data_IF_186828690501
#
_entry.id   IF_186828690501
#
_cell.length_a   1.000
_cell.length_b   1.000
_cell.length_c   1.000
_cell.angle_alpha   90.00
_cell.angle_beta   90.00
_cell.angle_gamma   90.00
#
_symmetry.space_group_name_H-M   'P 1'
#
loop_
_entity.id
_entity.type
_entity.pdbx_description
1 polymer ?
#
# COMPACT_ATOMS: atom_id res chain seq x y z
N UNK A 1 -17.70 1.60 6.68
CA UNK A 1 -18.53 0.71 5.75
C UNK A 1 -17.32 -0.54 5.20
N UNK A 2 -17.65 -1.07 5.45
CA UNK A 2 -16.59 -2.91 4.91
C UNK A 2 -16.96 -3.07 3.51
N UNK A 3 -16.48 -3.65 2.75
CA UNK A 3 -16.33 -4.78 1.69
C UNK A 3 -15.11 -5.46 1.73
N UNK A 4 -16.10 -7.08 1.90
CA UNK A 4 -15.61 -8.32 1.68
C UNK A 4 -15.26 -8.59 0.06
N UNK A 5 -13.69 -8.50 0.30
CA UNK A 5 -12.69 -8.83 -0.85
C UNK A 5 -12.35 -10.65 -1.05
N UNK A 6 -12.22 -11.28 -2.42
CA UNK A 6 -12.53 -12.03 -2.53
C UNK A 6 -10.37 -11.99 -2.45
N UNK A 7 -9.62 -13.09 -2.29
CA UNK A 7 -7.87 -12.92 -2.41
C UNK A 7 -7.42 -12.93 -3.50
N UNK A 8 -8.85 -13.44 -4.69
CA UNK A 8 -8.01 -13.73 -6.20
C UNK A 8 -9.56 -12.81 -7.09
N UNK A 9 -9.89 -12.70 -7.85
CA UNK A 9 -8.68 -11.74 -9.10
C UNK A 9 -8.17 -10.41 -7.99
N UNK A 10 -6.66 -9.83 -8.69
CA UNK A 10 -6.37 -8.83 -7.95
C UNK A 10 -6.18 -7.56 -8.35
N UNK A 11 -6.50 -7.60 -10.05
CA UNK A 11 -6.50 -6.59 -10.64
C UNK A 11 -7.24 -5.30 -10.35
N UNK A 12 -8.44 -5.20 -9.59
CA UNK A 12 -9.66 -4.73 -9.82
C UNK A 12 -8.71 -3.42 -8.47
N UNK A 13 -8.13 -4.12 -7.85
CA UNK A 13 -7.64 -3.10 -6.55
C UNK A 13 -6.39 -2.64 -7.01
N UNK A 14 -5.44 -3.07 -7.85
CA UNK A 14 -4.37 -2.25 -8.36
C UNK A 14 -4.48 -0.53 -8.94
N UNK A 15 -5.44 -0.06 -9.22
CA UNK A 15 -5.70 1.29 -9.35
C UNK A 15 -5.40 2.29 -7.58
N UNK A 16 -6.39 1.47 -6.92
CA UNK A 16 -6.25 1.71 -5.25
C UNK A 16 -5.28 1.68 -5.13
N UNK A 17 -4.30 0.62 -5.09
CA UNK A 17 -3.14 0.54 -4.05
C UNK A 17 -2.17 1.06 -4.71
N UNK A 18 -1.96 1.87 -6.26
CA UNK A 18 -0.87 2.73 -6.58
C UNK A 18 -1.38 4.29 -6.79
N UNK A 19 -2.67 4.64 -6.18
CA UNK A 19 -2.79 5.74 -5.64
C UNK A 19 -2.85 5.83 -4.33
N UNK A 20 -2.83 4.70 -3.38
CA UNK A 20 -2.40 4.47 -2.09
C UNK A 20 -3.95 4.32 -1.13
N UNK A 21 -3.63 3.28 -0.08
CA UNK A 21 -4.61 2.72 0.65
C UNK A 21 -4.02 3.35 1.99
N UNK A 22 -4.77 3.62 3.08
CA UNK A 22 -4.13 3.50 4.23
C UNK A 22 -4.29 2.19 5.24
N UNK A 23 -3.15 1.62 5.40
CA UNK A 23 -2.99 0.30 6.09
C UNK A 23 -3.34 0.22 7.87
N UNK A 24 -3.79 -0.05 8.57
CA UNK A 24 -3.37 -0.40 9.88
C UNK A 24 -2.79 -0.96 10.14
N UNK A 25 -1.40 -0.77 11.31
CA UNK A 25 -0.20 -1.80 11.19
C UNK A 25 0.74 -1.25 13.00
N UNK A 26 1.46 -1.79 13.25
CA UNK A 26 2.16 -1.39 14.34
C UNK A 26 3.07 -0.64 13.61
N UNK A 27 3.32 0.54 13.82
CA UNK A 27 4.57 1.79 13.62
C UNK A 27 4.84 2.08 14.49
N UNK A 28 5.99 3.13 14.35
CA UNK A 28 6.99 3.06 15.15
C UNK A 28 7.96 2.02 14.81
N UNK A 29 8.27 1.36 13.78
CA UNK A 29 9.40 0.26 13.90
C UNK A 29 9.94 0.73 12.13
N UNK A 30 10.79 -0.28 11.65
CA UNK A 30 11.63 0.19 10.72
C UNK A 30 10.80 -0.32 9.75
N UNK A 31 11.50 0.30 8.31
CA UNK A 31 10.62 -0.37 7.03
C UNK A 31 10.58 -1.24 6.92
N UNK A 32 12.05 -2.25 6.84
CA UNK A 32 12.13 -3.84 7.41
C UNK A 32 11.02 -4.61 7.93
N UNK A 33 11.08 -4.20 9.24
CA UNK A 33 10.25 -4.94 10.10
C UNK A 33 8.67 -4.61 9.93
N UNK A 34 8.09 -3.82 8.92
CA UNK A 34 6.67 -3.49 8.68
C UNK A 34 6.59 -4.44 7.55
N UNK A 35 7.45 -4.47 6.22
CA UNK A 35 7.42 -4.97 5.30
C UNK A 35 7.15 -6.20 5.31
N UNK A 36 8.15 -7.07 6.54
CA UNK A 36 8.22 -8.37 7.02
C UNK A 36 6.95 -8.54 7.46
N UNK A 37 6.78 -8.11 8.80
CA UNK A 37 6.00 -8.61 10.12
C UNK A 37 4.23 -8.74 9.64
N UNK A 38 3.64 -7.11 9.27
CA UNK A 38 3.17 -6.49 8.65
C UNK A 38 2.53 -6.77 7.26
N UNK A 39 2.70 -6.65 6.82
CA UNK A 39 2.66 -6.67 5.24
C UNK A 39 3.24 -8.35 4.88
N UNK A 40 3.42 -8.62 5.17
CA UNK A 40 4.09 -10.55 5.34
C UNK A 40 4.90 -10.53 4.05
N UNK A 41 5.53 -9.72 3.86
CA UNK A 41 6.15 -9.66 2.66
C UNK A 41 7.33 -10.87 2.57
N UNK A 42 8.03 -11.23 1.58
CA UNK A 42 9.68 -12.02 2.17
C UNK A 42 10.35 -11.55 1.76
N UNK A 43 11.20 -11.70 2.86
CA UNK A 43 12.20 -10.83 2.65
C UNK A 43 13.35 -11.08 1.35
N UNK A 44 13.37 -12.20 0.98
CA UNK A 44 14.07 -12.35 -0.46
C UNK A 44 13.73 -11.55 -1.60
N UNK A 45 12.51 -11.76 -1.98
CA UNK A 45 11.69 -10.60 -2.69
C UNK A 45 11.98 -8.86 -2.20
N UNK A 46 12.08 -8.60 -1.27
CA UNK A 46 11.95 -6.81 -0.87
C UNK A 46 13.45 -7.04 -1.15
N UNK A 47 14.29 -7.37 -0.90
CA UNK A 47 15.89 -7.49 -1.37
C UNK A 47 15.72 -7.26 -3.22
N UNK A 48 15.35 -8.39 -3.78
CA UNK A 48 15.50 -8.59 -5.37
C UNK A 48 14.55 -7.89 -6.05
N UNK A 49 13.34 -7.51 -5.27
CA UNK A 49 12.31 -6.52 -6.41
C UNK A 49 12.07 -5.48 -5.92
N UNK A 50 12.16 -5.01 -4.89
CA UNK A 50 11.66 -3.49 -4.20
C UNK A 50 13.49 -2.87 -4.43
N UNK A 51 13.04 -2.03 -5.55
CA UNK A 51 14.47 -1.59 -5.81
C UNK A 51 14.09 -0.12 -5.98
N UNK A 52 13.15 0.54 -5.53
CA UNK A 52 12.36 2.04 -5.16
C UNK A 52 11.11 1.77 -4.35
N UNK A 53 12.47 2.42 -2.76
CA UNK A 53 11.34 3.28 -1.85
C UNK A 53 11.74 4.41 -1.04
N UNK A 54 10.37 4.85 -1.52
CA UNK A 54 10.39 6.59 -0.82
C UNK A 54 9.39 6.25 0.63
N UNK A 55 9.65 7.17 1.51
CA UNK A 55 9.42 7.82 2.73
C UNK A 55 8.88 9.04 2.71
N UNK A 56 7.82 9.43 2.76
CA UNK A 56 6.61 10.68 2.95
C UNK A 56 7.77 11.84 1.56
N UNK A 57 7.90 10.79 0.09
CA UNK A 57 8.62 11.75 -0.71
C UNK A 57 10.29 11.35 -1.11
N UNK A 58 10.75 11.07 0.07
CA UNK A 58 12.24 10.94 0.42
C UNK A 58 12.43 9.51 -0.47
N UNK A 59 13.69 9.51 -1.27
CA UNK A 59 14.19 7.63 -1.39
C UNK A 59 14.98 7.57 -0.31
N UNK A 60 14.69 6.29 0.09
CA UNK A 60 14.95 5.18 1.23
C UNK A 60 16.01 4.47 0.71
N UNK A 61 17.39 4.33 1.36
CA UNK A 61 18.87 3.30 0.98
C UNK A 61 18.97 2.59 2.23
N UNK A 62 18.44 2.25 3.18
CA UNK A 62 18.47 1.74 4.06
C UNK A 62 17.19 1.19 4.80
N UNK A 63 16.38 0.24 4.64
CA UNK A 63 15.55 -0.10 5.28
C UNK A 63 15.38 -0.28 6.96
N UNK A 64 15.93 -0.98 7.26
CA UNK A 64 16.39 -0.99 9.00
C UNK A 64 16.17 0.45 9.54
N UNK A 65 16.68 1.34 8.87
CA UNK A 65 17.09 2.85 9.67
C UNK A 65 15.79 3.74 9.36
N UNK A 66 14.98 3.33 8.27
CA UNK A 66 13.91 4.39 7.80
C UNK A 66 12.60 4.06 9.04
N UNK A 67 12.11 4.97 9.64
CA UNK A 67 11.31 4.67 10.36
C UNK A 67 9.80 4.95 9.94
N UNK A 68 8.82 3.63 10.32
CA UNK A 68 7.54 4.10 9.66
C UNK A 68 6.96 4.56 10.91
N UNK A 69 6.32 5.74 10.47
CA UNK A 69 5.50 6.37 11.97
C UNK A 69 4.12 6.86 11.48
N UNK A 70 3.46 6.80 13.06
CA UNK A 70 1.93 7.26 12.54
C UNK A 70 1.83 8.33 11.11
N UNK A 71 0.94 8.25 10.45
CA UNK A 71 0.36 8.86 9.63
C UNK A 71 1.46 9.00 8.30
N UNK A 72 2.86 8.40 8.07
CA UNK A 72 3.42 8.56 6.70
C UNK A 72 2.90 7.82 5.47
N UNK A 73 3.71 8.30 4.69
CA UNK A 73 3.54 7.58 3.03
C UNK A 73 4.71 6.89 2.85
N UNK A 74 4.47 5.50 2.72
CA UNK A 74 5.29 4.39 2.24
C UNK A 74 5.23 4.36 0.46
N UNK A 75 5.72 4.37 0.15
CA UNK A 75 5.64 4.32 -1.69
C UNK A 75 6.60 3.03 -2.16
N UNK A 76 6.29 1.94 -2.47
CA UNK A 76 7.39 1.13 -3.39
C UNK A 76 7.19 0.94 -4.82
N UNK A 77 8.40 -0.17 -5.06
CA UNK A 77 8.28 0.04 -6.93
C UNK A 77 9.06 -1.35 -7.04
N UNK A 78 9.42 -1.63 -8.23
CA UNK A 78 10.59 -1.89 -8.59
C UNK A 78 11.45 -1.07 -8.78
N UNK A 79 12.69 -1.02 -9.26
CA UNK A 79 13.83 -0.38 -9.69
C UNK A 79 13.20 0.30 -11.05
N UNK A 80 13.35 1.73 -10.83
CA UNK A 80 12.86 2.68 -11.80
C UNK A 80 13.87 2.96 -12.97
N UNK A 81 14.05 2.59 -13.86
CA UNK A 81 14.88 2.65 -15.30
C UNK A 81 15.33 4.13 -15.68
N UNK A 82 16.21 4.29 -16.28
CA UNK A 82 16.62 6.16 -16.74
C UNK A 82 17.53 6.47 -15.71
N UNK A 83 18.57 7.50 -16.61
CA UNK A 83 19.20 7.84 -15.23
C UNK A 83 18.19 8.95 -13.99
N UNK A 84 17.43 9.24 -14.01
CA UNK A 84 16.50 10.18 -12.65
C UNK A 84 16.05 8.45 -12.22
N UNK A 85 15.55 7.69 -12.73
CA UNK A 85 15.40 6.56 -11.85
C UNK A 85 16.16 5.76 -11.03
N UNK A 86 17.50 5.83 -12.24
CA UNK A 86 18.39 4.60 -11.83
C UNK A 86 18.68 5.66 -10.11
N UNK A 87 19.00 6.87 -9.92
CA UNK A 87 19.62 7.58 -9.30
C UNK A 87 18.55 7.73 -8.24
N UNK A 88 17.15 7.29 -8.11
CA UNK A 88 16.12 7.43 -6.99
C UNK A 88 15.99 5.50 -6.24
N UNK A 89 16.90 5.15 -7.02
CA UNK A 89 16.87 3.14 -6.47
C UNK A 89 17.56 3.59 -5.22
N UNK A 90 17.27 2.63 -4.25
CA UNK A 90 17.93 2.01 -3.31
C UNK A 90 19.00 1.09 -3.66
N UNK A 91 20.12 1.39 -3.13
CA UNK A 91 21.77 1.35 -2.98
C UNK A 91 22.32 1.71 -4.18
N UNK A 92 21.41 2.86 -4.79
CA UNK A 92 22.04 3.07 -6.19
C UNK A 92 23.75 4.02 -6.61
N UNK A 93 24.21 3.67 -7.38
CA UNK A 93 25.82 4.44 -7.45
C UNK A 93 25.45 5.67 -7.84
N UNK A 94 24.47 6.10 -8.10
CA UNK A 94 23.77 7.27 -8.29
C UNK A 94 23.54 8.14 -7.30
N UNK A 95 23.15 7.37 -5.91
CA UNK A 95 22.46 8.23 -4.91
C UNK A 95 23.12 9.47 -4.91
N UNK A 96 24.30 9.99 -5.15
CA UNK A 96 25.04 11.35 -4.64
C UNK A 96 24.05 12.19 -5.51
N UNK A 97 23.63 12.02 -6.56
CA UNK A 97 23.09 13.10 -7.52
C UNK A 97 21.11 13.36 -6.68
N UNK A 98 21.42 12.61 -4.99
CA UNK A 98 20.04 13.39 -4.60
C UNK A 98 20.28 13.25 -3.13
N UNK A 99 21.17 13.23 -2.83
CA UNK A 99 21.83 13.60 -1.52
C UNK A 99 20.92 14.73 -0.73
N UNK A 100 20.40 15.57 -1.38
CA UNK A 100 19.48 16.20 -0.24
C UNK A 100 18.14 15.70 -0.64
N UNK A 101 17.52 15.45 -1.01
CA UNK A 101 16.21 14.54 -1.08
C UNK A 101 15.87 13.54 -0.28
N UNK A 102 17.21 12.48 0.01
CA UNK A 102 16.93 11.30 0.56
C UNK A 102 16.75 11.04 1.73
N UNK A 103 16.13 10.43 1.94
CA UNK A 103 15.20 10.41 3.19
C UNK A 103 16.70 10.09 4.72
N UNK A 104 16.59 11.17 5.77
CA UNK A 104 17.49 10.71 6.81
C UNK A 104 16.62 10.58 8.15
N UNK A 105 17.37 9.06 8.42
CA UNK A 105 16.59 8.41 10.04
C UNK A 105 16.70 9.50 11.04
N UNK A 106 15.24 9.59 11.68
CA UNK A 106 15.72 10.48 13.06
C UNK A 106 16.31 9.38 14.24
N UNK A 107 16.95 10.44 15.25
CA UNK A 107 17.74 10.36 16.36
C UNK A 107 16.81 9.66 17.10
N UNK A 108 16.88 8.32 17.67
CA UNK A 108 15.93 7.73 18.67
C UNK A 108 15.28 6.26 18.43
N UNK A 109 14.78 5.63 19.76
CA UNK A 109 14.37 4.67 19.56
C UNK A 109 12.83 4.67 18.98
N UNK A 110 12.87 3.62 17.79
CA UNK A 110 11.66 2.69 17.55
C UNK A 110 10.95 2.21 18.73
N UNK A 111 9.65 2.40 18.94
CA UNK A 111 8.59 2.24 19.60
C UNK A 111 7.83 1.91 19.41
N UNK A 112 7.43 0.43 18.93
CA UNK A 112 6.26 -0.44 18.33
C UNK A 112 4.76 0.44 18.95
N UNK A 113 4.04 0.71 18.11
CA UNK A 113 2.57 1.08 18.63
C UNK A 113 1.65 1.24 17.71
N UNK A 114 0.24 0.81 17.82
CA UNK A 114 -1.07 0.44 16.92
C UNK A 114 -0.64 1.87 16.34
N UNK A 115 -0.98 1.73 14.93
CA UNK A 115 -1.12 3.05 13.71
C UNK A 115 -1.61 2.65 12.88
N UNK A 116 -1.20 3.71 12.14
CA UNK A 116 -1.72 4.10 10.35
C UNK A 116 -0.53 4.40 9.73
N UNK A 117 -0.53 3.71 8.15
CA UNK A 117 0.14 4.80 7.01
C UNK A 117 -0.30 4.57 6.01
N UNK A 118 0.37 5.40 4.89
CA UNK A 118 -0.50 5.00 3.83
C UNK A 118 0.68 4.65 3.03
N UNK A 119 -0.05 3.34 2.24
CA UNK A 119 1.11 2.49 1.39
C UNK A 119 0.71 2.40 -0.09
N UNK A 120 1.80 2.79 -1.25
CA UNK A 120 1.27 2.88 -2.09
C UNK A 120 2.94 1.74 -3.13
N UNK A 121 1.70 1.27 -3.99
CA UNK A 121 2.19 -0.12 -4.56
C UNK A 121 2.39 0.50 -6.50
N UNK A 122 3.45 0.21 -6.85
CA UNK A 122 3.71 0.86 -8.33
C UNK A 122 4.29 -0.33 -8.93
N UNK A 123 4.15 -0.37 -9.89
CA UNK A 123 4.54 -1.39 -11.54
C UNK A 123 4.53 -2.52 -10.74
N UNK A 124 5.00 -3.67 -10.98
CA UNK A 124 4.95 -5.32 -11.12
C UNK A 124 4.14 -5.46 -9.49
N UNK A 125 5.39 -5.01 -8.22
CA UNK A 125 5.38 -5.03 -6.75
C UNK A 125 3.77 -4.75 -6.66
N UNK A 126 3.00 -4.12 -7.21
CA UNK A 126 1.12 -3.81 -6.80
C UNK A 126 0.65 -5.18 -7.35
N UNK A 127 1.05 -5.57 -8.36
CA UNK A 127 0.31 -7.20 -8.55
C UNK A 127 0.84 -8.27 -7.92
N UNK A 128 2.19 -8.29 -7.52
CA UNK A 128 3.02 -9.28 -7.02
C UNK A 128 2.23 -9.28 -5.12
N UNK A 129 2.25 -8.46 -4.52
CA UNK A 129 1.83 -7.90 -3.22
C UNK A 129 0.91 -7.72 -3.17
N UNK A 130 -0.44 -7.86 -3.85
CA UNK A 130 -1.98 -6.80 -3.69
C UNK A 130 -2.67 -8.29 -2.83
N UNK A 131 -2.20 -9.59 -2.63
CA UNK A 131 -2.84 -10.32 -2.22
C UNK A 131 -2.84 -10.42 -0.74
N UNK A 132 -1.19 -10.08 -0.45
CA UNK A 132 -0.71 -9.56 0.91
C UNK A 132 -1.52 -8.17 1.35
N UNK A 133 -1.68 -7.60 0.50
CA UNK A 133 -1.92 -6.23 1.24
C UNK A 133 -3.48 -6.28 1.77
N UNK A 134 -4.48 -7.03 0.96
CA UNK A 134 -5.61 -7.80 1.22
C UNK A 134 -6.03 -8.19 2.32
N UNK A 135 -5.02 -9.24 2.59
CA UNK A 135 -5.19 -9.24 3.93
C UNK A 135 -4.77 -8.60 4.69
N UNK A 136 -3.88 -8.05 4.58
CA UNK A 136 -3.90 -7.15 6.17
C UNK A 136 -4.79 -5.94 6.09
N UNK A 137 -5.42 -5.95 4.87
CA UNK A 137 -6.84 -5.03 5.30
C UNK A 137 -6.39 -3.70 4.89
N UNK A 138 -6.71 -2.42 4.25
CA UNK A 138 -6.81 -1.11 4.15
C UNK A 138 -8.04 -0.28 4.25
N UNK A 139 -8.18 0.66 3.91
CA UNK A 139 -9.14 1.74 3.95
C UNK A 139 -9.29 2.66 3.23
N UNK A 140 -10.19 3.13 2.01
CA UNK A 140 -9.59 4.05 0.66
C UNK A 140 -10.75 5.02 0.77
N UNK A 141 -10.82 6.04 0.45
CA UNK A 141 -12.27 7.23 0.00
C UNK A 141 -12.92 6.62 -0.67
N UNK A 142 -14.54 6.43 0.15
CA UNK A 142 -15.51 5.91 -0.91
C UNK A 142 -15.63 6.40 -2.57
N UNK A 143 -15.27 7.65 -2.98
CA UNK A 143 -15.39 8.32 -4.31
C UNK A 143 -14.26 7.41 -4.78
N UNK A 144 -13.15 6.83 -4.33
CA UNK A 144 -12.07 6.58 -5.10
C UNK A 144 -12.52 4.99 -5.62
N UNK A 145 -12.92 4.36 -4.66
CA UNK A 145 -13.67 2.66 -5.01
C UNK A 145 -14.96 3.27 -5.77
N UNK A 146 -15.54 3.93 -5.69
CA UNK A 146 -16.09 4.08 -6.96
C UNK A 146 -16.47 4.62 -8.04
N UNK A 147 -15.19 6.04 -8.14
CA UNK A 147 -14.27 5.81 -9.50
C UNK A 147 -13.88 4.48 -10.04
N UNK A 148 -13.40 3.73 -9.34
CA UNK A 148 -12.52 2.29 -10.22
C UNK A 148 -13.47 1.66 -10.32
N UNK A 149 -14.73 1.45 -9.12
CA UNK A 149 -16.11 0.43 -9.86
C UNK A 149 -16.91 0.69 -11.14
N UNK A 150 -16.85 2.28 -10.95
CA UNK A 150 -17.32 2.02 -12.28
C UNK A 150 -16.39 2.01 -13.94
N UNK A 151 -15.20 2.32 -13.62
CA UNK A 151 -14.39 2.02 -14.58
C UNK A 151 -14.64 0.49 -15.36
N UNK A 152 -14.31 -0.24 -13.91
CA UNK A 152 -14.69 -1.90 -14.20
C UNK A 152 -15.34 -2.54 -13.30
N UNK A 153 -16.37 -2.81 -13.71
CA UNK A 153 -17.78 -3.18 -12.53
C UNK A 153 -17.80 -5.05 -13.04
N UNK A 154 -17.15 -5.75 -13.55
CA UNK A 154 -16.97 -7.11 -13.58
C UNK A 154 -16.07 -7.09 -12.54
N UNK A 155 -15.25 -6.68 -12.81
CA UNK A 155 -13.81 -6.68 -11.47
C UNK A 155 -14.27 -6.41 -10.54
N UNK A 156 -14.61 -5.47 -9.88
CA UNK A 156 -15.90 -5.39 -8.91
C UNK A 156 -16.67 -6.80 -8.51
N UNK A 157 -17.51 -7.26 -9.44
CA UNK A 157 -18.09 -8.21 -8.79
C UNK A 157 -17.20 -9.46 -8.94
N UNK A 158 -16.13 -9.78 -9.47
CA UNK A 158 -15.19 -11.06 -9.50
C UNK A 158 -14.58 -10.49 -8.05
N UNK A 159 -14.08 -9.84 -7.54
CA UNK A 159 -13.00 -8.76 -6.56
C UNK A 159 -14.19 -9.48 -5.21
N UNK A 160 -15.19 -9.04 -4.98
CA UNK A 160 -16.00 -8.57 -4.22
C UNK A 160 -17.32 -9.34 -3.63
N UNK A 161 -17.10 -9.98 -2.47
CA UNK A 161 -17.69 -11.06 -2.03
C UNK A 161 -18.94 -10.77 -1.30
N UNK A 162 -19.19 -9.79 -0.68
CA UNK A 162 -20.07 -8.84 0.01
C UNK A 162 -19.92 -7.39 0.38
N UNK A 163 -20.89 -6.47 0.92
CA UNK A 163 -20.95 -5.41 1.27
C UNK A 163 -21.72 -4.89 2.57
N UNK A 164 -20.80 -4.89 3.58
CA UNK A 164 -21.45 -4.00 4.63
C UNK A 164 -21.58 -2.79 5.11
N UNK A 165 -22.91 -2.63 5.08
CA UNK A 165 -23.46 -1.23 5.36
C UNK A 165 -24.20 -1.17 6.45
N UNK A 166 -23.92 -0.16 8.04
CA UNK A 166 -24.99 -0.12 8.92
C UNK A 166 -25.44 -1.05 9.46
N UNK A 167 -24.48 -2.66 9.43
CA UNK A 167 -24.66 -3.64 9.76
C UNK A 167 -25.58 -4.61 9.08
N UNK A 168 -25.70 -4.56 8.31
CA UNK A 168 -26.52 -5.14 7.24
C UNK A 168 -25.90 -5.49 6.09
N UNK A 169 -25.63 -6.98 5.51
CA UNK A 169 -25.33 -7.34 3.86
C UNK A 169 -25.39 -6.72 2.86
N UNK A 170 -24.98 -6.72 1.86
CA UNK A 170 -25.88 -6.19 0.28
C UNK A 170 -24.88 -6.91 -0.32
N UNK A 171 -25.21 -8.14 -1.41
CA UNK A 171 -24.77 -8.34 -2.42
C UNK A 171 -24.52 -7.61 -3.35
N UNK A 172 -22.87 -7.97 -3.65
CA UNK A 172 -22.12 -6.75 -5.06
C UNK A 172 -23.09 -6.30 -5.86
N UNK A 173 -23.72 -7.40 -6.42
CA UNK A 173 -25.17 -7.20 -7.60
C UNK A 173 -25.73 -6.52 -7.64
N UNK A 174 -26.29 -6.33 -5.94
CA UNK A 174 -27.92 -5.39 -5.35
C UNK A 174 -27.17 -3.84 -5.14
N UNK A 175 -25.74 -3.74 -5.20
CA UNK A 175 -25.47 -2.74 -5.01
C UNK A 175 -25.45 -1.10 -5.59
N UNK A 176 -26.82 -0.25 -5.55
CA UNK A 176 -27.04 0.35 -6.27
C UNK A 176 -26.60 2.21 -5.84
N UNK A 177 -25.81 2.29 -4.41
CA UNK A 177 -25.42 3.45 -4.09
C UNK A 177 -23.65 3.15 -4.45
N UNK A 178 -23.79 4.89 -3.79
CA UNK A 178 -21.89 5.41 -3.37
C UNK A 178 -21.67 4.86 -2.49
N UNK A 179 -20.16 4.86 -2.40
CA UNK A 179 -19.33 4.49 -0.92
C UNK A 179 -18.86 6.48 -0.48
N UNK A 180 -19.76 7.37 -1.04
CA UNK A 180 -18.76 8.65 -1.53
C UNK A 180 -18.99 9.55 0.08
N UNK A 181 -19.49 9.05 1.01
CA UNK A 181 -19.63 9.66 2.68
C UNK A 181 -18.67 9.68 3.60
N UNK A 182 -17.67 8.21 3.53
CA UNK A 182 -16.66 7.61 4.35
C UNK A 182 -15.70 6.60 4.23
N UNK A 183 -14.46 6.97 4.49
CA UNK A 183 -13.98 5.43 4.19
C UNK A 183 -14.13 4.40 4.34
N UNK A 184 -13.66 3.87 3.10
CA UNK A 184 -14.53 2.91 3.32
C UNK A 184 -13.34 1.36 3.72
N UNK A 185 -13.26 0.38 4.29
CA UNK A 185 -12.30 -0.63 4.63
C UNK A 185 -12.74 -1.91 3.63
N UNK A 186 -12.06 -2.05 3.57
CA UNK A 186 -11.95 -3.19 2.67
C UNK A 186 -10.65 -4.34 3.47
N UNK A 187 -11.59 -5.46 3.56
CA UNK A 187 -10.99 -6.75 4.24
C UNK A 187 -11.02 -8.11 3.38
N UNK A 188 -10.23 -9.48 3.45
CA UNK A 188 -10.65 -10.58 3.20
C UNK A 188 -11.89 -11.18 3.74
N UNK A 189 -12.56 -11.68 3.33
CA UNK A 189 -14.51 -12.22 3.50
C UNK A 189 -14.06 -13.52 4.88
#
# INVERSE_FOLDING_TARGET
MLVKARPHPVEFWLPLLRRGVVVRATVNVSAMDFLVNAARFDPEYIRERIGSVFLDGRPVDDLNRAAITEGCHLALGMAAPGLAGASLNRGSPLAEFRADISYRPGQGPMQPVPGTLTLKLFNLVARETAASILRLGFAVPGEALDSVRAGDPQGFAACVSGIERGGREIAPARFAGAFADAPVRVALA
#
